data_IF_698160512483
#
_entry.id   IF_698160512483
#
_cell.length_a   1.000
_cell.length_b   1.000
_cell.length_c   1.000
_cell.angle_alpha   90.00
_cell.angle_beta   90.00
_cell.angle_gamma   90.00
#
_symmetry.space_group_name_H-M   'P 1'
#
loop_
_entity.id
_entity.type
_entity.pdbx_description
1 polymer ?
#
# COMPACT_ATOMS: atom_id res chain seq x y z
N UNK A 1 -10.21 4.07 18.56
CA UNK A 1 -9.99 2.34 18.39
C UNK A 1 -9.38 2.41 16.68
N UNK A 2 -9.43 2.96 15.83
CA UNK A 2 -8.72 3.60 14.45
C UNK A 2 -7.78 3.97 14.60
N UNK A 3 -7.58 5.01 15.18
CA UNK A 3 -5.94 5.14 14.97
C UNK A 3 -5.37 4.76 15.88
N UNK A 4 -5.57 4.16 16.70
CA UNK A 4 -4.46 3.14 17.71
C UNK A 4 -3.98 1.79 16.86
N UNK A 5 -5.10 1.44 15.62
CA UNK A 5 -4.93 0.59 15.06
C UNK A 5 -3.80 1.09 13.84
N UNK A 6 -4.00 2.35 13.47
CA UNK A 6 -3.07 3.37 12.55
C UNK A 6 -1.92 3.21 12.89
N UNK A 7 -1.69 3.62 14.54
CA UNK A 7 -0.14 3.53 14.96
C UNK A 7 0.57 2.60 15.45
N UNK A 8 -0.17 1.30 15.50
CA UNK A 8 0.55 0.36 15.50
C UNK A 8 1.34 -0.59 14.18
N UNK A 9 0.29 0.08 13.03
CA UNK A 9 0.50 -0.21 11.72
C UNK A 9 1.75 0.18 11.47
N UNK A 10 1.53 1.66 11.76
CA UNK A 10 3.05 2.43 11.13
C UNK A 10 4.25 1.82 12.09
N UNK A 11 4.23 1.52 13.19
CA UNK A 11 5.17 0.96 14.51
C UNK A 11 5.34 -0.03 13.69
N UNK A 12 4.82 -0.87 13.14
CA UNK A 12 5.30 -2.45 12.54
C UNK A 12 6.03 -2.07 11.82
N UNK A 13 5.30 -1.40 10.75
CA UNK A 13 6.53 -0.26 9.59
C UNK A 13 7.98 -0.50 9.75
N UNK A 14 8.13 0.60 10.25
CA UNK A 14 9.15 0.81 11.22
C UNK A 14 10.31 -0.48 11.36
N UNK A 15 9.64 -1.13 11.86
CA UNK A 15 10.41 -2.76 12.81
C UNK A 15 10.81 -3.60 11.37
N UNK A 16 9.53 -3.58 10.36
CA UNK A 16 10.00 -4.61 9.35
C UNK A 16 10.47 -3.99 8.22
N UNK A 17 11.53 -3.12 8.36
CA UNK A 17 11.89 -2.12 7.23
C UNK A 17 13.31 -3.37 6.82
N UNK A 18 13.59 -3.98 7.60
CA UNK A 18 15.25 -4.41 7.54
C UNK A 18 15.09 -5.44 6.21
N UNK A 19 13.90 -6.62 5.98
CA UNK A 19 14.10 -6.90 4.36
C UNK A 19 12.47 -6.76 4.10
N UNK A 20 13.13 -6.51 2.26
CA UNK A 20 12.13 -6.08 1.56
C UNK A 20 10.80 -7.04 1.22
N UNK A 21 11.67 -8.26 1.13
CA UNK A 21 9.98 -9.64 1.43
C UNK A 21 8.82 -9.27 2.66
N UNK A 22 9.30 -9.19 3.72
CA UNK A 22 8.86 -9.30 4.67
C UNK A 22 7.81 -7.68 5.05
N UNK A 23 8.59 -6.60 4.52
CA UNK A 23 7.97 -5.54 4.29
C UNK A 23 6.86 -5.56 3.35
N UNK A 24 7.02 -5.68 2.12
CA UNK A 24 5.85 -6.34 1.00
C UNK A 24 4.51 -7.18 1.85
N UNK A 25 5.11 -8.07 2.66
CA UNK A 25 3.94 -8.67 2.75
C UNK A 25 3.37 -8.27 3.43
N UNK A 26 4.15 -6.90 4.84
CA UNK A 26 3.04 -6.62 5.53
C UNK A 26 2.25 -5.05 4.91
N UNK A 27 2.88 -4.42 3.44
CA UNK A 27 2.07 -3.52 3.02
C UNK A 27 0.81 -4.00 2.47
N UNK A 28 1.00 -5.03 2.18
CA UNK A 28 0.02 -6.13 1.67
C UNK A 28 -1.33 -6.46 2.72
N UNK A 29 -1.06 -6.84 3.74
CA UNK A 29 -2.01 -7.24 4.84
C UNK A 29 -2.36 -5.57 5.54
N UNK A 30 -1.36 -4.66 5.29
CA UNK A 30 -1.94 -2.78 5.45
C UNK A 30 -3.08 -2.51 4.35
N UNK A 31 -3.02 -2.68 3.65
CA UNK A 31 -3.52 -1.70 2.30
C UNK A 31 -5.05 -2.58 2.26
N UNK A 32 -4.80 -4.48 3.25
CA UNK A 32 -6.25 -5.12 2.93
C UNK A 32 -6.82 -4.64 4.12
N UNK A 33 -6.40 -4.09 5.29
CA UNK A 33 -7.07 -3.33 6.27
C UNK A 33 -7.67 -2.24 6.21
N UNK A 34 -7.04 -1.17 5.60
CA UNK A 34 -7.25 -0.11 5.10
C UNK A 34 -8.34 -0.21 4.36
N UNK A 35 -8.37 -0.68 3.81
CA UNK A 35 -10.02 -1.23 2.51
C UNK A 35 -10.70 -1.40 3.52
N UNK A 36 -11.03 -2.53 4.28
CA UNK A 36 -11.71 -2.68 5.28
C UNK A 36 -12.14 -1.82 5.82
N UNK A 37 -11.47 -0.61 6.64
CA UNK A 37 -11.41 0.86 7.41
C UNK A 37 -12.50 1.45 6.27
N UNK A 38 -12.21 1.83 5.58
CA UNK A 38 -13.08 2.62 4.09
C UNK A 38 -14.21 2.16 4.00
N UNK A 39 -14.29 0.48 4.05
CA UNK A 39 -15.67 0.06 3.96
C UNK A 39 -16.78 0.10 5.33
N UNK A 40 -15.99 0.20 6.21
CA UNK A 40 -16.94 0.55 7.40
C UNK A 40 -16.98 2.12 7.49
N UNK A 41 -16.56 2.82 6.95
CA UNK A 41 -16.60 4.26 6.99
C UNK A 41 -17.58 5.02 6.03
N UNK A 42 -18.33 4.49 5.18
CA UNK A 42 -19.84 4.26 4.47
C UNK A 42 -19.34 4.14 2.70
N UNK A 43 -17.61 4.67 2.24
CA UNK A 43 -17.09 4.54 1.35
C UNK A 43 -17.11 2.83 0.61
N UNK A 44 -17.94 1.67 0.14
CA UNK A 44 -17.60 0.54 0.32
C UNK A 44 -17.16 0.65 -1.19
N UNK A 45 -17.97 1.38 -2.38
CA UNK A 45 -16.58 1.30 -3.66
C UNK A 45 -15.45 2.33 -3.13
N UNK A 46 -15.25 3.16 -3.09
CA UNK A 46 -13.91 3.50 -2.64
C UNK A 46 -13.13 2.40 -2.30
N UNK A 47 -13.30 1.62 -1.29
CA UNK A 47 -13.00 0.68 -0.32
C UNK A 47 -12.07 -0.62 -1.04
N UNK A 48 -12.81 -0.74 -2.05
CA UNK A 48 -13.23 -2.09 -2.66
C UNK A 48 -12.21 -1.60 -4.15
N UNK A 49 -12.59 -0.42 -4.37
CA UNK A 49 -11.44 -0.14 -5.57
C UNK A 49 -9.51 -0.17 -5.25
N UNK A 50 -9.83 0.78 -3.87
CA UNK A 50 -9.05 0.55 -3.23
C UNK A 50 -7.69 -0.63 -3.26
N UNK A 51 -8.61 -1.45 -2.24
CA UNK A 51 -8.27 -3.12 -2.66
C UNK A 51 -7.93 -3.57 -3.53
N UNK A 52 -8.72 -3.06 -5.08
CA UNK A 52 -8.20 -3.89 -5.89
C UNK A 52 -6.78 -3.70 -6.41
N UNK A 53 -6.46 -2.00 -6.68
CA UNK A 53 -5.52 -1.83 -6.98
C UNK A 53 -4.47 -2.15 -6.61
N UNK A 54 -4.16 -1.09 -5.06
CA UNK A 54 -3.63 -1.67 -4.09
C UNK A 54 -2.45 -3.19 -4.22
N UNK A 55 -3.69 -3.97 -3.79
CA UNK A 55 -3.30 -5.50 -3.27
C UNK A 55 -2.79 -6.37 -4.77
N UNK A 56 -3.40 -5.99 -6.18
CA UNK A 56 -3.15 -6.57 -6.90
C UNK A 56 -1.65 -5.71 -7.46
N UNK A 57 -1.67 -4.34 -7.34
CA UNK A 57 -0.43 -3.95 -7.86
C UNK A 57 1.09 -4.41 -6.82
N UNK A 58 0.97 -4.48 -5.59
CA UNK A 58 1.85 -5.04 -4.63
C UNK A 58 2.01 -6.63 -4.88
N UNK A 59 0.95 -7.51 -5.45
CA UNK A 59 1.08 -8.66 -5.80
C UNK A 59 2.22 -8.72 -7.21
N UNK A 60 2.35 -7.77 -7.79
CA UNK A 60 3.38 -7.67 -9.07
C UNK A 60 4.46 -7.54 -8.60
N UNK A 61 4.71 -6.57 -7.91
CA UNK A 61 6.08 -6.26 -7.17
C UNK A 61 6.40 -7.52 -6.26
N UNK A 62 5.48 -8.08 -5.04
CA UNK A 62 6.11 -9.14 -4.55
C UNK A 62 6.60 -10.77 -5.29
N UNK A 63 6.10 -11.12 -6.57
CA UNK A 63 6.22 -11.78 -7.69
C UNK A 63 7.83 -11.19 -8.21
N UNK A 64 8.01 -10.09 -8.36
CA UNK A 64 9.18 -9.31 -9.07
C UNK A 64 10.24 -9.64 -8.09
N UNK A 65 9.99 -9.15 -7.09
CA UNK A 65 10.91 -9.17 -5.87
C UNK A 65 11.56 -10.66 -5.51
N UNK A 66 10.50 -11.36 -5.35
CA UNK A 66 11.00 -13.11 -4.71
C UNK A 66 11.92 -13.65 -6.47
N UNK A 67 11.46 -12.89 -7.28
CA UNK A 67 12.28 -13.72 -8.19
C UNK A 67 14.00 -12.92 -8.45
N UNK A 68 13.92 -12.05 -7.66
CA UNK A 68 15.20 -11.07 -8.10
C UNK A 68 16.17 -10.92 -6.42
N UNK A 69 15.52 -11.66 -5.32
CA UNK A 69 16.20 -11.16 -4.12
C UNK A 69 16.86 -12.60 -3.65
N UNK A 70 18.31 -12.41 -3.39
CA UNK A 70 19.08 -13.56 -3.45
C UNK A 70 18.74 -13.79 -2.08
N UNK A 71 18.33 -15.77 -1.87
CA UNK A 71 17.90 -16.19 -1.06
C UNK A 71 18.88 -16.47 0.09
N UNK A 72 19.06 -14.92 0.72
CA UNK A 72 19.77 -14.90 2.23
C UNK A 72 18.52 -14.63 3.24
N UNK A 73 18.23 -16.19 3.86
CA UNK A 73 17.41 -16.24 4.81
C UNK A 73 18.61 -15.27 6.13
N UNK A 74 18.33 -14.28 6.42
CA UNK A 74 19.03 -13.77 7.16
C UNK A 74 17.25 -13.80 8.35
N UNK A 75 17.41 -13.72 9.75
CA UNK A 75 16.16 -13.60 10.84
C UNK A 75 16.52 -12.10 10.70
N UNK A 76 15.61 -11.44 10.37
CA UNK A 76 15.55 -9.98 10.60
C UNK A 76 15.73 -9.66 12.05
N UNK A 77 16.78 -8.38 12.45
CA UNK A 77 17.12 -8.35 13.53
C UNK A 77 16.06 -7.78 14.37
N UNK A 78 15.00 -6.73 13.75
CA UNK A 78 13.60 -6.78 14.08
C UNK A 78 13.24 -7.54 14.87
N UNK A 79 12.67 -8.92 14.45
CA UNK A 79 12.10 -9.78 15.75
C UNK A 79 12.06 -9.80 17.19
N UNK A 80 13.30 -9.82 16.97
CA UNK A 80 14.25 -10.01 18.44
C UNK A 80 13.77 -8.81 19.40
N UNK A 81 13.14 -7.71 19.02
CA UNK A 81 13.37 -6.37 19.74
C UNK A 81 11.54 -6.14 19.74
N UNK A 82 11.00 -6.97 19.06
CA UNK A 82 9.22 -6.80 18.73
C UNK A 82 8.29 -7.06 20.07
N UNK A 83 9.11 -7.37 20.88
CA UNK A 83 8.35 -8.09 21.84
C UNK A 83 8.32 -6.56 23.24
N UNK A 84 9.35 -5.99 23.11
CA UNK A 84 9.39 -4.81 24.13
C UNK A 84 9.20 -3.64 23.61
N UNK A 85 8.99 -3.14 22.21
CA UNK A 85 8.49 -2.53 22.00
C UNK A 85 6.90 -2.21 21.70
N UNK A 86 5.94 -3.19 21.99
CA UNK A 86 4.23 -3.41 22.06
C UNK A 86 4.37 -3.27 23.23
N UNK A 87 5.00 -3.12 23.99
CA UNK A 87 4.36 -2.50 25.62
C UNK A 87 4.31 -1.13 25.74
N UNK A 88 5.54 -0.66 24.92
CA UNK A 88 5.25 0.97 24.78
C UNK A 88 4.49 2.09 24.03
N UNK A 89 3.37 0.66 23.22
CA UNK A 89 2.32 1.33 22.34
C UNK A 89 1.08 1.13 22.64
N UNK A 90 1.00 0.31 24.24
CA UNK A 90 -0.36 0.18 24.83
C UNK A 90 -0.64 1.48 25.90
N UNK A 91 -0.86 2.89 24.76
CA UNK A 91 -1.16 3.68 25.95
C UNK A 91 -2.64 4.00 26.63
N UNK A 92 -2.47 4.25 27.93
CA UNK A 92 -3.85 3.80 28.36
C UNK A 92 -5.59 4.10 27.27
N UNK A 93 -6.45 2.90 27.16
CA UNK A 93 -7.31 2.88 26.18
C UNK A 93 -8.09 4.24 26.94
N UNK A 94 -7.69 5.20 26.88
CA UNK A 94 -8.70 6.22 26.99
C UNK A 94 -9.38 6.78 25.62
N UNK A 95 -10.69 6.68 25.78
CA UNK A 95 -11.65 6.42 24.29
C UNK A 95 -11.18 7.91 23.89
N UNK A 96 -10.33 8.01 22.50
CA UNK A 96 -10.52 8.97 21.77
C UNK A 96 -11.54 9.06 20.91
N UNK A 97 -13.03 9.57 21.56
CA UNK A 97 -13.82 9.82 20.58
C UNK A 97 -13.41 10.57 19.58
N UNK A 98 -13.12 9.61 18.10
CA UNK A 98 -13.25 10.24 16.97
C UNK A 98 -14.47 10.51 16.80
N UNK A 99 -15.51 11.41 16.09
CA UNK A 99 -16.62 11.55 15.66
C UNK A 99 -16.60 10.69 14.43
N UNK A 100 -17.27 9.93 14.15
CA UNK A 100 -16.63 9.35 12.92
C UNK A 100 -17.87 10.56 11.90
N UNK A 101 -16.98 11.08 10.98
CA UNK A 101 -17.23 12.24 10.23
C UNK A 101 -17.57 10.97 9.28
N UNK A 102 -18.86 11.03 8.72
CA UNK A 102 -19.47 10.23 7.94
C UNK A 102 -19.72 11.41 6.62
N UNK A 103 -18.71 11.06 5.56
CA UNK A 103 -18.77 11.95 4.67
C UNK A 103 -19.33 10.72 3.36
N UNK A 104 -19.86 11.17 2.56
CA UNK A 104 -21.16 10.70 1.34
C UNK A 104 -20.44 10.92 0.37
N UNK A 105 -19.84 10.35 0.07
CA UNK A 105 -18.90 10.28 -1.05
C UNK A 105 -19.63 9.71 -2.84
N UNK A 106 -21.04 9.05 -2.41
CA UNK A 106 -21.51 8.24 -3.75
C UNK A 106 -22.00 8.86 -5.18
N UNK A 107 -21.94 10.31 -4.62
CA UNK A 107 -22.51 11.22 -5.94
C UNK A 107 -21.41 11.72 -6.75
N UNK A 108 -20.24 11.17 -6.49
CA UNK A 108 -19.10 12.21 -6.71
C UNK A 108 -18.06 11.43 -8.05
N UNK A 109 -18.60 10.19 -7.91
CA UNK A 109 -17.49 9.45 -9.01
C UNK A 109 -18.06 9.96 -10.10
N UNK A 110 -18.96 10.01 -10.70
CA UNK A 110 -19.97 9.80 -12.06
C UNK A 110 -19.20 11.62 -12.30
N UNK A 111 -18.85 12.63 -11.30
CA UNK A 111 -18.72 13.80 -11.72
C UNK A 111 -17.58 14.05 -12.48
N UNK A 112 -16.68 13.25 -12.22
CA UNK A 112 -15.31 12.83 -12.99
C UNK A 112 -15.56 13.29 -14.31
N UNK A 113 -16.87 12.68 -14.97
CA UNK A 113 -17.10 12.62 -16.58
C UNK A 113 -17.72 14.02 -17.00
N UNK A 114 -17.71 15.10 -16.08
CA UNK A 114 -18.44 16.38 -16.31
C UNK A 114 -17.61 17.03 -17.37
N UNK A 115 -18.41 17.83 -18.25
CA UNK A 115 -17.28 18.82 -18.86
C UNK A 115 -16.65 19.51 -17.81
N UNK A 116 -16.35 20.20 -16.88
CA UNK A 116 -15.77 20.89 -16.12
C UNK A 116 -14.60 20.25 -15.48
N UNK A 117 -14.58 18.87 -15.33
CA UNK A 117 -13.44 17.86 -15.06
C UNK A 117 -12.53 17.23 -16.20
N UNK A 118 -12.96 17.31 -17.37
CA UNK A 118 -12.73 16.73 -18.58
C UNK A 118 -11.26 17.06 -18.64
N UNK A 119 -10.48 18.48 -18.45
CA UNK A 119 -9.22 18.42 -18.19
C UNK A 119 -8.63 17.60 -17.15
N UNK A 120 -8.72 17.04 -16.20
CA UNK A 120 -8.25 16.49 -15.39
C UNK A 120 -8.40 14.62 -15.58
N UNK A 121 -8.87 14.59 -16.35
CA UNK A 121 -9.47 13.17 -17.09
C UNK A 121 -8.03 13.34 -18.13
N UNK A 122 -8.38 13.91 -18.79
CA UNK A 122 -6.94 14.07 -20.17
C UNK A 122 -6.02 14.36 -19.64
N UNK A 123 -5.54 14.71 -17.92
CA UNK A 123 -4.36 14.74 -18.10
C UNK A 123 -3.86 13.38 -17.20
N UNK A 124 -5.06 12.99 -16.28
CA UNK A 124 -4.44 11.23 -15.65
C UNK A 124 -4.47 10.48 -16.60
N UNK A 125 -5.00 10.63 -17.81
CA UNK A 125 -4.90 9.37 -19.09
C UNK A 125 -3.67 9.72 -20.19
N UNK A 126 -3.14 11.21 -20.01
CA UNK A 126 -2.22 11.38 -20.52
C UNK A 126 -1.02 10.87 -19.93
N UNK A 127 -1.23 11.36 -17.99
CA UNK A 127 0.15 10.63 -17.22
C UNK A 127 0.21 8.98 -17.51
N UNK A 128 -0.63 8.02 -17.83
CA UNK A 128 -1.04 6.56 -17.61
C UNK A 128 -0.72 6.25 -18.86
N UNK A 129 -0.76 6.73 -20.02
CA UNK A 129 0.04 6.91 -21.52
C UNK A 129 1.63 6.68 -21.46
N UNK A 130 2.08 7.97 -20.75
CA UNK A 130 3.50 8.02 -20.60
C UNK A 130 4.05 7.08 -19.76
N UNK A 131 3.71 6.74 -18.88
CA UNK A 131 4.35 5.56 -18.11
C UNK A 131 4.21 3.95 -18.36
N UNK A 132 3.20 3.57 -19.43
CA UNK A 132 3.02 3.05 -20.41
C UNK A 132 4.65 2.61 -21.08
N UNK A 133 4.63 4.30 -21.62
CA UNK A 133 5.96 4.14 -22.84
C UNK A 133 6.86 4.11 -21.90
N UNK A 134 7.12 4.59 -20.90
CA UNK A 134 8.69 4.92 -20.30
C UNK A 134 8.79 3.52 -19.37
N UNK A 135 7.91 2.92 -18.72
CA UNK A 135 7.81 1.11 -18.86
C UNK A 135 8.58 0.59 -19.97
N UNK A 136 7.95 0.40 -21.14
CA UNK A 136 8.56 0.05 -22.69
C UNK A 136 9.99 0.26 -22.83
N UNK A 137 10.44 1.66 -22.39
CA UNK A 137 11.89 2.28 -22.78
C UNK A 137 12.58 1.53 -22.10
N UNK A 138 12.40 1.30 -20.55
CA UNK A 138 13.37 1.17 -19.60
C UNK A 138 13.65 -0.60 -19.81
N UNK A 139 12.40 -1.31 -20.23
CA UNK A 139 12.43 -2.77 -20.56
C UNK A 139 13.15 -2.76 -21.87
N UNK A 140 13.20 -2.08 -22.49
CA UNK A 140 14.17 -2.26 -23.97
C UNK A 140 15.32 -2.07 -23.42
N UNK A 141 15.83 -0.73 -23.01
CA UNK A 141 16.84 -0.26 -22.88
C UNK A 141 17.85 -1.23 -21.87
N UNK A 142 17.44 -2.54 -21.25
CA UNK A 142 18.37 -2.99 -20.41
C UNK A 142 18.45 -4.39 -20.61
N UNK A 143 19.38 -4.87 -22.23
CA UNK A 143 19.32 -6.46 -22.33
C UNK A 143 20.66 -6.80 -21.26
N UNK A 144 20.71 -6.01 -19.88
CA UNK A 144 21.52 -7.47 -19.05
C UNK A 144 21.24 -8.27 -18.69
N UNK A 145 21.88 -9.46 -19.00
CA UNK A 145 21.89 -10.64 -18.73
C UNK A 145 21.13 -10.90 -17.48
N UNK A 146 19.96 -12.14 -17.36
CA UNK A 146 19.79 -11.90 -16.17
C UNK A 146 20.75 -12.93 -15.56
N UNK A 147 20.89 -12.44 -13.94
CA UNK A 147 21.77 -12.51 -13.26
C UNK A 147 23.31 -13.81 -13.50
N UNK A 148 24.19 -13.20 -13.98
CA UNK A 148 25.45 -13.85 -13.50
C UNK A 148 25.13 -15.02 -12.51
N UNK A 149 25.33 -16.08 -12.63
CA UNK A 149 25.20 -17.33 -11.44
C UNK A 149 26.91 -17.44 -11.46
N UNK A 150 27.82 -16.87 -10.95
CA UNK A 150 29.04 -17.16 -10.24
C UNK A 150 28.76 -16.28 -8.73
#
# INVERSE_FOLDING_TARGET
MMGLIVLLVFYIMLVLFDEILFFMLFLMVFASLVSVLLIFNGTPWFGLIFFLIYVSGLLVLFGYMMAMSPNMINAPFALKYMPVSLLFFFPSLRQVNLDMIKINYFHDIVDIFNYSHLSLYLLITLMLFLSLVSVVNITYKAPSPLRNFL
#
